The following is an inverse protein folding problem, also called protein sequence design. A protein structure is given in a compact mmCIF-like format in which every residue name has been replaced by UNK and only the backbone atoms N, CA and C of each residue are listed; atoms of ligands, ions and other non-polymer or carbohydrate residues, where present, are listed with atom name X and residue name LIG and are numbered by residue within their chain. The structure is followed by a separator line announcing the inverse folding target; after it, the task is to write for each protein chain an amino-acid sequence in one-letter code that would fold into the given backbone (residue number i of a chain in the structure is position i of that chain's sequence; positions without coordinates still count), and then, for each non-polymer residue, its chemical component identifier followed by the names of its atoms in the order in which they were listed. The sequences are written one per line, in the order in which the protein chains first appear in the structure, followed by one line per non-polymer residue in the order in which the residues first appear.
data_IF_700125438953
#
_entry.id   IF_700125438953
#
_cell.length_a   1.000
_cell.length_b   1.000
_cell.length_c   1.000
_cell.angle_alpha   90.00
_cell.angle_beta   90.00
_cell.angle_gamma   90.00
#
_symmetry.space_group_name_H-M   'P 1'
#
loop_
_entity.id
_entity.type
_entity.pdbx_description
1 polymer ?
#
# COMPACT_ATOMS: atom_id res chain seq x y z
N UNK A 1 28.07 20.40 -11.50
CA UNK A 1 27.31 19.84 -10.66
C UNK A 1 26.15 20.53 -11.63
N UNK A 2 24.78 19.37 -11.91
CA UNK A 2 23.97 20.21 -12.71
C UNK A 2 23.10 20.90 -11.83
N UNK A 3 22.97 21.96 -11.96
CA UNK A 3 21.94 23.05 -11.53
C UNK A 3 20.53 22.41 -12.12
N UNK A 4 20.01 21.60 -11.12
CA UNK A 4 18.57 21.56 -11.51
C UNK A 4 17.49 22.79 -11.31
N UNK A 5 16.79 22.41 -12.53
CA UNK A 5 15.84 23.92 -12.30
C UNK A 5 15.21 24.35 -11.64
N UNK A 6 14.75 25.20 -11.03
CA UNK A 6 13.38 25.71 -10.16
C UNK A 6 12.14 24.74 -10.26
N UNK A 7 11.94 24.58 -11.62
CA UNK A 7 11.26 23.61 -12.14
C UNK A 7 11.19 22.12 -11.87
N UNK A 8 12.20 21.80 -11.52
CA UNK A 8 12.78 20.27 -11.21
C UNK A 8 12.47 19.87 -10.32
N UNK A 9 13.05 20.84 -9.32
CA UNK A 9 13.11 20.98 -7.75
C UNK A 9 10.89 21.02 -7.14
N UNK A 10 10.59 21.87 -7.90
CA UNK A 10 9.18 21.50 -7.98
C UNK A 10 8.01 20.33 -8.26
N UNK A 11 8.88 19.40 -9.23
CA UNK A 11 8.41 18.21 -9.86
C UNK A 11 8.70 17.06 -8.94
N UNK A 12 10.15 17.37 -8.43
CA UNK A 12 10.41 16.56 -7.01
C UNK A 12 9.76 16.37 -5.88
N UNK A 13 9.35 17.67 -5.48
CA UNK A 13 8.55 17.80 -4.51
C UNK A 13 7.42 17.57 -4.53
N UNK A 14 6.37 17.34 -5.73
CA UNK A 14 5.26 16.72 -6.02
C UNK A 14 5.18 15.08 -6.52
N UNK A 15 6.40 14.75 -6.66
CA UNK A 15 6.42 13.28 -6.61
C UNK A 15 6.87 12.69 -5.13
N UNK A 16 7.32 13.47 -4.51
CA UNK A 16 7.57 12.82 -3.29
C UNK A 16 6.18 13.30 -2.14
N UNK A 17 5.31 14.07 -2.47
CA UNK A 17 4.34 14.72 -1.74
C UNK A 17 3.63 13.09 -2.41
N UNK A 18 3.30 12.92 -3.43
CA UNK A 18 2.27 11.80 -3.93
C UNK A 18 2.89 10.56 -3.61
N UNK A 19 4.14 9.98 -4.01
CA UNK A 19 4.58 8.87 -2.94
C UNK A 19 4.36 8.41 -1.57
N UNK A 20 4.28 9.63 -0.70
CA UNK A 20 3.78 9.42 0.81
C UNK A 20 2.67 9.57 0.29
N UNK A 21 1.71 10.06 0.28
CA UNK A 21 0.37 9.88 0.52
C UNK A 21 -0.22 8.58 0.37
N UNK A 22 0.56 7.94 -1.30
CA UNK A 22 0.29 6.44 -1.53
C UNK A 22 0.51 5.65 -0.70
N UNK A 23 1.91 5.36 0.30
CA UNK A 23 2.16 4.80 1.15
C UNK A 23 1.13 5.06 2.47
N UNK A 24 1.33 6.39 2.67
CA UNK A 24 -0.19 6.59 3.22
C UNK A 24 -1.46 5.38 3.66
N UNK A 25 -2.02 6.05 2.32
CA UNK A 25 -3.46 5.02 1.87
C UNK A 25 -3.38 3.61 1.75
N UNK A 26 -1.85 2.96 1.29
CA UNK A 26 -2.14 1.62 1.42
C UNK A 26 -1.55 0.97 3.12
N UNK A 27 -0.91 1.72 3.88
CA UNK A 27 -0.84 1.75 5.20
C UNK A 27 -2.17 1.14 5.66
N UNK A 28 -3.03 2.42 5.74
CA UNK A 28 -4.66 2.41 6.20
C UNK A 28 -5.29 1.85 6.28
N UNK A 29 -5.51 1.06 5.02
CA UNK A 29 -5.62 0.10 4.00
C UNK A 29 -6.12 -1.42 4.67
N UNK A 30 -4.33 -1.31 4.35
CA UNK A 30 -3.74 -2.99 4.78
C UNK A 30 -4.16 -3.15 6.92
N UNK A 31 -3.47 -1.74 7.41
CA UNK A 31 -3.97 -2.27 8.86
C UNK A 31 -5.69 -2.33 9.18
N UNK A 32 -6.82 -1.71 7.85
CA UNK A 32 -8.19 -1.65 8.65
C UNK A 32 -8.33 -3.19 8.54
N UNK A 33 -7.60 -3.71 6.78
CA UNK A 33 -8.31 -5.25 6.62
C UNK A 33 -7.69 -6.31 7.60
N UNK A 34 -6.23 -5.98 8.07
CA UNK A 34 -5.62 -7.25 8.46
C UNK A 34 -6.36 -7.16 10.30
N UNK A 35 -6.65 -6.04 10.77
CA UNK A 35 -7.61 -5.93 12.13
C UNK A 35 -8.81 -6.76 12.04
N UNK A 36 -9.65 -6.29 10.56
CA UNK A 36 -11.09 -6.98 10.76
C UNK A 36 -10.68 -8.52 10.55
N UNK A 37 -9.80 -9.25 10.05
CA UNK A 37 -9.12 -10.47 9.67
C UNK A 37 -8.65 -11.67 10.67
N UNK A 38 -7.80 -10.94 12.03
CA UNK A 38 -6.96 -11.34 12.41
C UNK A 38 -7.94 -11.23 13.82
N UNK A 39 -8.13 -9.95 14.64
CA UNK A 39 -8.77 -9.82 15.59
C UNK A 39 -10.17 -9.60 15.90
N UNK A 40 -10.39 -10.52 16.78
CA UNK A 40 -11.88 -10.95 17.01
C UNK A 40 -12.73 -9.71 17.26
N UNK A 41 -14.18 -9.39 16.80
CA UNK A 41 -14.04 -8.23 17.69
C UNK A 41 -14.76 -8.15 19.35
N UNK A 42 -14.85 -9.79 19.96
CA UNK A 42 -14.72 -9.58 21.40
C UNK A 42 -13.59 -10.15 22.04
N UNK A 43 -12.96 -8.98 22.71
CA UNK A 43 -11.77 -8.70 22.98
C UNK A 43 -11.82 -9.72 24.67
N UNK A 44 -10.55 -10.62 24.90
CA UNK A 44 -10.63 -11.02 26.02
C UNK A 44 -9.76 -10.52 27.16
N UNK A 45 -8.36 -10.13 26.20
CA UNK A 45 -7.22 -8.88 26.83
C UNK A 45 -6.62 -8.19 25.90
N UNK A 46 -6.30 -7.40 26.58
CA UNK A 46 -5.60 -6.16 25.69
C UNK A 46 -4.32 -6.10 24.71
N UNK A 47 -3.19 -7.10 24.83
CA UNK A 47 -2.64 -7.53 24.01
C UNK A 47 -2.92 -8.76 23.24
N UNK A 48 -1.77 -8.45 22.10
CA UNK A 48 -1.88 -9.60 21.02
C UNK A 48 -1.27 -11.13 21.55
N UNK A 49 -2.71 -12.14 21.50
CA UNK A 49 -2.55 -13.35 21.45
C UNK A 49 -1.48 -13.79 20.43
N UNK A 50 -0.72 -15.35 20.73
CA UNK A 50 -0.09 -15.95 19.95
C UNK A 50 -0.28 -15.97 18.44
N UNK A 51 -1.57 -16.62 18.46
CA UNK A 51 -2.61 -16.65 17.27
C UNK A 51 -3.10 -15.70 16.22
N UNK A 52 -2.92 -14.40 16.77
CA UNK A 52 -3.75 -12.85 16.23
C UNK A 52 -2.28 -12.54 15.42
N UNK A 53 -1.29 -12.46 16.26
CA UNK A 53 0.52 -11.69 15.91
C UNK A 53 0.79 -12.77 14.82
N UNK A 54 0.20 -14.06 14.33
CA UNK A 54 0.89 -15.06 13.65
C UNK A 54 -0.01 -14.51 12.34
N UNK A 55 -1.60 -14.31 12.36
CA UNK A 55 -2.02 -13.89 11.79
C UNK A 55 -2.20 -12.82 11.50
N UNK A 56 -1.47 -11.75 11.89
CA UNK A 56 -1.53 -10.58 11.06
C UNK A 56 -0.10 -10.93 10.31
N UNK A 57 0.93 -11.17 10.53
CA UNK A 57 1.96 -11.45 9.77
C UNK A 57 2.09 -11.95 8.53
N UNK A 58 1.00 -13.00 8.68
CA UNK A 58 0.48 -13.97 7.43
C UNK A 58 -0.45 -12.94 6.29
N UNK A 59 -1.41 -11.87 7.04
CA UNK A 59 -2.09 -11.03 6.41
C UNK A 59 -1.15 -9.94 5.63
N UNK A 60 -0.64 -9.27 6.46
CA UNK A 60 0.23 -8.40 5.84
C UNK A 60 0.97 -8.57 4.31
N UNK A 61 1.43 -10.39 4.76
CA UNK A 61 2.14 -11.16 3.28
C UNK A 61 1.44 -10.85 2.14
N UNK A 62 0.45 -12.10 2.78
CA UNK A 62 -0.81 -12.00 1.25
C UNK A 62 -1.22 -10.44 1.25
N UNK A 63 -1.27 -9.59 1.74
CA UNK A 63 -2.27 -8.25 1.34
C UNK A 63 -0.78 -7.42 0.12
N UNK A 64 0.28 -7.84 1.09
CA UNK A 64 1.69 -7.00 -0.12
C UNK A 64 1.59 -8.07 -1.53
N UNK A 65 1.52 -9.16 -1.71
CA UNK A 65 1.70 -10.03 -2.71
C UNK A 65 0.17 -9.46 -3.56
N UNK A 66 -0.95 -9.31 -3.06
CA UNK A 66 -2.24 -9.11 -3.81
C UNK A 66 -2.18 -7.73 -4.14
N UNK A 67 -1.65 -7.14 -3.52
CA UNK A 67 -1.21 -5.69 -4.25
C UNK A 67 -0.32 -5.09 -5.34
N UNK A 68 0.62 -6.55 -5.44
CA UNK A 68 1.70 -6.20 -6.31
C UNK A 68 1.11 -6.87 -7.54
N UNK A 69 -0.02 -7.71 -7.50
CA UNK A 69 -0.56 -8.52 -8.72
C UNK A 69 -1.60 -7.44 -9.16
N UNK A 70 -2.27 -6.92 -8.13
CA UNK A 70 -2.88 -5.92 -8.62
C UNK A 70 -2.43 -4.56 -9.46
N UNK A 71 -1.34 -4.14 -8.67
CA UNK A 71 -0.42 -3.06 -9.64
C UNK A 71 0.05 -3.59 -11.15
N UNK A 72 0.11 -5.08 -10.74
CA UNK A 72 1.30 -5.02 -12.52
C UNK A 72 -0.10 -5.68 -13.29
N UNK A 73 -1.10 -6.41 -12.88
CA UNK A 73 -2.83 -6.23 -13.60
C UNK A 73 -3.20 -4.76 -14.32
N UNK A 74 -3.11 -3.61 -13.39
CA UNK A 74 -3.62 -2.55 -13.62
C UNK A 74 -2.95 -1.81 -14.92
N UNK A 75 -1.14 -1.87 -14.67
CA UNK A 75 -0.22 -1.66 -15.30
C UNK A 75 -0.55 -2.15 -17.19
N UNK A 76 -0.76 -3.82 -16.92
CA UNK A 76 -1.51 -4.06 -18.63
C UNK A 76 -2.40 -3.86 -18.95
N UNK A 77 -3.28 -3.17 -17.96
CA UNK A 77 -4.85 -2.97 -18.44
C UNK A 77 -4.57 -1.73 -19.24
N UNK A 78 -3.80 -0.75 -18.60
CA UNK A 78 -3.55 0.97 -19.22
C UNK A 78 -2.59 0.84 -20.15
N UNK A 79 -2.04 0.04 -20.45
CA UNK A 79 -0.76 -0.39 -21.82
C UNK A 79 -2.52 -0.99 -23.12
N UNK A 80 -2.50 -2.05 -22.47
CA UNK A 80 -3.74 -2.05 -23.75
C UNK A 80 -4.82 -1.05 -24.18
N UNK A 81 -5.51 0.04 -23.10
CA UNK A 81 -6.25 1.10 -23.51
C UNK A 81 -5.86 2.12 -24.07
N UNK A 82 -4.14 2.25 -24.01
CA UNK A 82 -3.29 3.45 -24.70
C UNK A 82 -3.41 2.95 -26.09
N UNK A 83 -3.19 1.36 -26.44
CA UNK A 83 -3.38 0.57 -27.80
C UNK A 83 -4.26 0.67 -28.53
N UNK A 84 -5.36 1.23 -27.55
CA UNK A 84 -6.94 1.45 -28.64
C UNK A 84 -7.33 2.52 -29.30
N UNK A 85 -6.27 3.83 -28.76
CA UNK A 85 -6.53 5.31 -29.17
C UNK A 85 -5.43 5.25 -30.15
#
# INVERSE_FOLDING_TARGET
MAQLSEADQAKLQIVQEVELEMMSDLYNRMTSVCHKKCIPPKYIEGELGKGEAVCIDRCVAKYLDIHERIGKKLQTIQASEMAKQ
#
